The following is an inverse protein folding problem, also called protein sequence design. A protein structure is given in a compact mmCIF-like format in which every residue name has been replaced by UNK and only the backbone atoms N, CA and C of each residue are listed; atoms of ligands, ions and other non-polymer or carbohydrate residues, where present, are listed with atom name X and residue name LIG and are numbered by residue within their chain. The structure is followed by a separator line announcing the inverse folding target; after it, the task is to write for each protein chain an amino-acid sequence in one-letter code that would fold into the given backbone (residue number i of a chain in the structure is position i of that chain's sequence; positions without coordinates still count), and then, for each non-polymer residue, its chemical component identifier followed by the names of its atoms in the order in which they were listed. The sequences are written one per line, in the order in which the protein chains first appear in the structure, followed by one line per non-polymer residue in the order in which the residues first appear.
data_IF_011020216427
#
_entry.id   IF_011020216427
#
_cell.length_a   1.000
_cell.length_b   1.000
_cell.length_c   1.000
_cell.angle_alpha   90.00
_cell.angle_beta   90.00
_cell.angle_gamma   90.00
#
_symmetry.space_group_name_H-M   'P 1'
#
loop_
_entity.id
_entity.type
_entity.pdbx_description
1 polymer ?
#
# COMPACT_ATOMS: atom_id res chain seq x y z
N UNK A 1 -6.58 -51.09 33.89
CA UNK A 1 -5.97 -49.84 33.34
C UNK A 1 -6.19 -49.68 32.44
N UNK A 2 -7.08 -48.78 32.61
CA UNK A 2 -7.23 -48.02 30.96
C UNK A 2 -6.26 -46.73 30.82
N UNK A 3 -5.76 -46.42 30.04
CA UNK A 3 -4.71 -45.41 29.66
C UNK A 3 -5.54 -44.87 28.86
N UNK A 4 -6.02 -43.41 28.63
CA UNK A 4 -6.77 -42.29 28.19
C UNK A 4 -5.41 -41.61 27.79
N UNK A 5 -5.36 -42.37 26.46
CA UNK A 5 -4.41 -41.33 25.16
C UNK A 5 -5.33 -39.39 25.10
N UNK A 6 -5.16 -38.95 25.84
CA UNK A 6 -5.26 -37.92 25.26
C UNK A 6 -4.81 -37.27 24.02
N UNK A 7 -5.65 -37.10 23.01
CA UNK A 7 -5.47 -36.22 21.82
C UNK A 7 -4.87 -35.33 22.14
N UNK A 8 -3.85 -34.73 22.37
CA UNK A 8 -3.46 -32.98 22.22
C UNK A 8 -3.72 -32.57 21.19
N UNK A 9 -4.91 -31.30 20.45
CA UNK A 9 -5.62 -30.85 19.49
C UNK A 9 -3.87 -30.37 19.09
N UNK A 10 -3.74 -30.38 17.95
CA UNK A 10 -2.20 -29.63 17.69
C UNK A 10 -2.93 -28.09 17.31
N UNK A 11 -1.94 -27.30 17.86
CA UNK A 11 -2.64 -25.58 17.32
C UNK A 11 -2.30 -25.96 15.71
N UNK A 12 -3.18 -25.45 15.53
CA UNK A 12 -3.75 -25.29 13.75
C UNK A 12 -2.31 -24.16 13.37
N UNK A 13 -1.52 -24.25 12.21
CA UNK A 13 -0.81 -23.40 11.57
C UNK A 13 -0.87 -22.42 11.53
N UNK A 14 -0.38 -21.28 10.79
CA UNK A 14 -0.56 -20.44 10.49
C UNK A 14 -1.61 -20.51 8.95
N UNK A 15 -0.80 -21.25 7.99
CA UNK A 15 -0.90 -21.56 6.74
C UNK A 15 -2.54 -21.95 6.51
N UNK A 16 -2.90 -23.32 7.90
CA UNK A 16 -4.36 -23.27 8.10
C UNK A 16 -5.21 -22.45 8.75
N UNK A 17 -5.04 -21.31 9.02
CA UNK A 17 -6.11 -20.34 9.29
C UNK A 17 -6.22 -19.36 8.05
N UNK A 18 -5.36 -19.36 6.97
CA UNK A 18 -5.11 -18.52 5.93
C UNK A 18 -6.52 -18.68 5.03
N UNK A 19 -7.41 -18.30 4.97
CA UNK A 19 -8.42 -18.34 4.04
C UNK A 19 -8.26 -18.10 2.36
N UNK A 20 -7.51 -17.41 1.82
CA UNK A 20 -7.12 -16.87 0.83
C UNK A 20 -6.07 -15.88 0.76
N UNK A 21 -5.56 -16.31 -0.24
CA UNK A 21 -4.04 -15.53 -0.55
C UNK A 21 -3.72 -15.67 -2.02
N UNK A 22 -3.30 -14.72 -2.39
CA UNK A 22 -2.57 -14.39 -4.07
C UNK A 22 -1.33 -13.44 -4.10
N UNK A 23 -0.82 -14.21 -5.07
CA UNK A 23 0.72 -13.40 -5.85
C UNK A 23 -0.01 -12.21 -6.86
N UNK A 24 -0.40 -10.90 -6.42
CA UNK A 24 -0.50 -9.97 -7.31
C UNK A 24 0.20 -9.50 -8.53
N UNK A 25 -0.01 -10.01 -10.10
CA UNK A 25 0.58 -9.75 -10.83
C UNK A 25 1.59 -10.88 -10.89
N UNK A 26 2.08 -11.71 -10.04
CA UNK A 26 2.53 -12.92 -10.17
C UNK A 26 2.08 -14.49 -10.33
N UNK A 27 2.73 -15.42 -10.65
CA UNK A 27 2.33 -16.73 -10.49
C UNK A 27 2.34 -17.33 -8.96
N UNK A 28 1.96 -18.78 -8.80
CA UNK A 28 1.40 -19.20 -7.83
C UNK A 28 3.15 -18.75 -6.53
N UNK A 29 2.91 -18.75 -5.58
CA UNK A 29 4.10 -19.28 -4.60
C UNK A 29 3.65 -19.68 -3.17
N UNK A 30 4.67 -20.74 -2.89
CA UNK A 30 4.29 -20.77 -0.86
C UNK A 30 5.21 -20.25 -0.48
N UNK A 31 5.00 -19.37 0.21
CA UNK A 31 6.00 -18.61 1.27
C UNK A 31 6.87 -19.89 2.56
N UNK A 32 7.74 -18.96 2.64
CA UNK A 32 8.47 -19.56 3.95
C UNK A 32 7.71 -20.20 5.24
N UNK A 33 6.66 -19.77 5.88
CA UNK A 33 5.14 -19.73 6.23
C UNK A 33 4.10 -20.68 6.27
N UNK A 34 4.31 -21.17 4.49
CA UNK A 34 3.57 -22.59 4.27
C UNK A 34 2.14 -21.83 3.66
N UNK A 35 2.13 -20.30 3.46
CA UNK A 35 0.84 -19.91 3.02
C UNK A 35 1.07 -20.44 1.19
N UNK A 36 -0.28 -20.61 0.82
CA UNK A 36 -0.11 -20.83 -0.56
C UNK A 36 -0.69 -20.16 -1.70
N UNK A 37 0.28 -18.89 -1.50
CA UNK A 37 -0.28 -18.16 -3.01
C UNK A 37 -0.89 -18.18 -4.18
N UNK A 38 -1.94 -17.91 -4.82
CA UNK A 38 -2.26 -18.46 -5.89
C UNK A 38 -1.84 -17.30 -6.86
N UNK A 39 -2.06 -17.82 -7.97
CA UNK A 39 -1.85 -17.00 -9.47
C UNK A 39 -2.88 -15.81 -9.26
N UNK A 40 -2.27 -14.82 -9.67
CA UNK A 40 -3.28 -13.61 -9.68
C UNK A 40 -4.54 -13.64 -10.53
N UNK A 41 -5.73 -13.72 -10.33
CA UNK A 41 -6.95 -13.61 -10.63
C UNK A 41 -7.25 -12.87 -11.68
N UNK A 42 -7.10 -11.95 -11.14
CA UNK A 42 -7.21 -10.34 -12.39
C UNK A 42 -6.34 -10.34 -13.85
N UNK A 43 -5.24 -11.63 -13.83
CA UNK A 43 -4.43 -11.66 -15.11
C UNK A 43 -4.93 -11.31 -16.12
N UNK A 44 -5.38 -10.60 -17.15
CA UNK A 44 -6.10 -10.43 -18.22
C UNK A 44 -7.41 -10.11 -18.14
N UNK A 45 -7.67 -9.82 -16.84
CA UNK A 45 -9.17 -9.35 -17.38
C UNK A 45 -9.29 -7.63 -16.38
N UNK A 46 -8.08 -7.52 -15.62
CA UNK A 46 -8.72 -6.06 -14.54
C UNK A 46 -7.13 -5.67 -14.57
N UNK A 47 -6.54 -4.16 -15.13
CA UNK A 47 -5.66 -3.93 -14.26
C UNK A 47 -4.00 -4.35 -15.26
N UNK A 48 -2.89 -4.08 -14.89
CA UNK A 48 -1.86 -4.93 -15.75
C UNK A 48 -0.87 -5.30 -14.53
N UNK A 49 -0.15 -6.19 -14.88
CA UNK A 49 0.96 -7.00 -14.54
C UNK A 49 2.26 -6.13 -14.20
N UNK A 50 2.64 -6.14 -13.63
CA UNK A 50 4.89 -5.74 -13.84
C UNK A 50 5.50 -6.72 -12.54
N UNK A 51 6.45 -6.71 -13.16
CA UNK A 51 7.27 -7.72 -12.89
C UNK A 51 8.88 -7.23 -12.60
N UNK A 52 8.85 -5.67 -12.68
CA UNK A 52 10.07 -4.66 -12.83
C UNK A 52 10.57 -5.21 -11.67
N UNK A 53 10.13 -5.36 -10.01
CA UNK A 53 10.92 -5.57 -9.11
C UNK A 53 11.56 -7.26 -8.93
N UNK A 54 11.83 -7.95 -10.11
CA UNK A 54 12.33 -9.33 -10.17
C UNK A 54 14.20 -8.51 -10.18
N UNK A 55 14.01 -7.14 -10.39
CA UNK A 55 15.29 -6.82 -11.23
C UNK A 55 16.13 -6.45 -10.00
N UNK A 56 15.69 -6.13 -8.49
CA UNK A 56 16.26 -5.50 -7.59
C UNK A 56 16.13 -6.66 -6.27
N UNK A 57 17.27 -6.62 -5.34
CA UNK A 57 16.64 -7.53 -3.99
C UNK A 57 15.58 -6.70 -3.11
N UNK A 58 14.76 -7.29 -2.25
CA UNK A 58 13.65 -6.30 -1.59
C UNK A 58 14.11 -6.74 0.06
N UNK A 59 14.52 -5.66 0.59
CA UNK A 59 14.78 -5.51 1.97
C UNK A 59 13.38 -6.14 2.52
N UNK A 60 13.87 -6.47 3.82
CA UNK A 60 12.94 -6.74 4.98
C UNK A 60 12.23 -8.18 4.63
N UNK A 61 12.86 -8.60 3.40
CA UNK A 61 11.93 -9.93 2.90
C UNK A 61 12.85 -11.07 3.14
N UNK A 62 12.43 -12.33 3.44
CA UNK A 62 13.38 -13.96 2.84
C UNK A 62 13.67 -13.63 1.69
N UNK A 63 14.74 -14.53 1.55
CA UNK A 63 15.40 -14.14 -0.26
C UNK A 63 14.44 -15.17 -0.65
N UNK A 64 13.52 -16.49 -0.21
CA UNK A 64 12.95 -17.29 -0.70
C UNK A 64 11.42 -16.45 -1.13
N UNK A 65 11.04 -15.68 -0.46
CA UNK A 65 9.72 -15.00 -0.65
C UNK A 65 9.81 -13.07 -1.42
N UNK A 66 10.70 -13.02 -1.81
CA UNK A 66 10.82 -11.80 -2.38
C UNK A 66 10.11 -11.31 -3.63
N UNK A 67 9.66 -12.88 -3.96
CA UNK A 67 8.70 -12.69 -5.10
C UNK A 67 7.58 -11.85 -4.81
N UNK A 68 6.96 -12.15 -3.69
CA UNK A 68 5.54 -11.54 -3.31
C UNK A 68 5.88 -10.15 -3.17
N UNK A 69 6.92 -9.41 -3.00
CA UNK A 69 6.97 -7.96 -3.51
C UNK A 69 7.52 -7.43 -4.66
N UNK A 70 8.01 -8.52 -5.56
CA UNK A 70 8.88 -8.30 -6.47
C UNK A 70 8.14 -8.25 -8.17
N UNK A 71 6.49 -8.54 -7.98
CA UNK A 71 5.28 -8.88 -8.62
C UNK A 71 4.98 -7.70 -7.65
N UNK A 72 3.71 -6.93 -9.15
CA UNK A 72 3.01 -5.99 -8.84
C UNK A 72 1.58 -6.20 -9.85
N UNK A 73 0.20 -6.22 -8.71
CA UNK A 73 -1.15 -6.24 -9.90
C UNK A 73 -1.04 -4.00 -9.78
N UNK A 74 -1.22 -3.66 -10.79
CA UNK A 74 -1.85 -1.96 -11.31
C UNK A 74 -2.86 -1.89 -12.00
N UNK A 75 -3.20 -0.49 -11.59
CA UNK A 75 -4.65 -0.07 -12.31
C UNK A 75 -4.68 1.40 -12.65
N UNK A 76 -4.80 1.85 -13.87
CA UNK A 76 -5.20 3.25 -13.99
C UNK A 76 -6.06 4.15 -13.20
N UNK A 77 -7.29 2.97 -12.97
CA UNK A 77 -8.09 3.53 -12.02
C UNK A 77 -8.23 2.69 -10.95
N UNK A 78 -9.24 2.71 -10.22
CA UNK A 78 -9.54 1.92 -9.16
C UNK A 78 -9.64 0.85 -9.30
N UNK A 79 -9.54 -0.21 -8.06
CA UNK A 79 -9.18 -1.68 -8.58
C UNK A 79 -9.55 -2.35 -7.46
N UNK A 80 -9.84 -3.63 -7.32
CA UNK A 80 -10.39 -4.56 -6.61
C UNK A 80 -10.50 -5.78 -6.61
N UNK A 81 -10.20 -6.80 -4.97
CA UNK A 81 -10.15 -8.18 -5.33
C UNK A 81 -11.31 -8.60 -4.63
N UNK A 82 -12.31 -9.60 -4.99
CA UNK A 82 -12.92 -10.17 -3.85
C UNK A 82 -12.74 -11.63 -3.22
N UNK A 83 -12.83 -11.54 -1.95
CA UNK A 83 -12.48 -12.62 -1.09
C UNK A 83 -14.10 -12.96 -0.43
N UNK A 84 -14.37 -14.09 -0.67
CA UNK A 84 -15.39 -15.01 -0.24
C UNK A 84 -15.08 -15.93 1.71
N UNK A 85 -15.56 -15.03 2.06
CA UNK A 85 -15.44 -15.22 3.87
C UNK A 85 -17.05 -15.58 3.98
N UNK A 86 -16.93 -16.85 4.43
CA UNK A 86 -18.17 -17.90 4.72
C UNK A 86 -18.89 -18.16 6.49
N UNK A 87 -17.53 -17.89 7.09
CA UNK A 87 -18.07 -18.24 8.59
C UNK A 87 -17.69 -16.71 9.03
N UNK A 88 -18.43 -16.36 10.32
CA UNK A 88 -18.10 -15.52 11.53
C UNK A 88 -17.25 -15.39 11.97
N UNK A 89 -16.25 -13.88 12.65
CA UNK A 89 -15.15 -14.30 13.87
C UNK A 89 -14.17 -13.63 13.51
N UNK A 90 -12.82 -13.13 14.31
CA UNK A 90 -12.12 -12.27 13.77
C UNK A 90 -10.87 -12.96 12.43
N UNK A 91 -10.54 -11.62 12.10
CA UNK A 91 -9.96 -11.57 10.31
C UNK A 91 -8.68 -10.70 10.44
N UNK A 92 -7.87 -11.19 9.64
CA UNK A 92 -6.63 -9.96 9.43
C UNK A 92 -6.86 -9.71 8.07
N UNK A 93 -6.49 -8.84 7.25
CA UNK A 93 -6.26 -8.67 5.80
C UNK A 93 -4.52 -8.33 6.09
N UNK A 94 -3.98 -8.82 4.93
CA UNK A 94 -2.55 -8.58 5.18
C UNK A 94 -2.25 -8.07 3.82
N UNK A 95 -1.90 -7.35 3.57
CA UNK A 95 -1.25 -6.45 2.16
C UNK A 95 0.42 -6.04 1.94
N UNK A 96 0.62 -6.53 1.05
CA UNK A 96 2.13 -6.31 0.92
C UNK A 96 2.62 -5.50 -0.36
N UNK A 97 3.37 -4.90 0.10
CA UNK A 97 3.97 -3.71 -0.85
C UNK A 97 4.92 -3.64 -1.24
N UNK A 98 5.68 -3.58 -2.03
CA UNK A 98 7.36 -2.85 -2.04
C UNK A 98 7.36 -1.32 -3.54
N UNK A 99 8.02 -0.09 -2.77
CA UNK A 99 8.29 0.71 -3.97
C UNK A 99 9.47 0.38 -5.27
N UNK A 100 9.35 -0.04 -6.02
CA UNK A 100 10.53 -0.45 -6.60
C UNK A 100 11.11 0.05 -7.82
N UNK A 101 9.62 1.04 -7.96
CA UNK A 101 9.85 1.87 -9.59
C UNK A 101 10.10 3.76 -9.32
N UNK A 102 9.52 4.33 -7.95
CA UNK A 102 9.91 5.69 -7.84
C UNK A 102 10.75 5.63 -7.13
N UNK A 103 11.50 6.86 -6.75
CA UNK A 103 12.70 6.95 -5.94
C UNK A 103 12.57 8.50 -5.17
N UNK A 104 11.44 8.55 -5.19
CA UNK A 104 11.05 9.95 -4.20
C UNK A 104 9.35 9.62 -3.92
N UNK A 105 9.25 9.95 -2.40
CA UNK A 105 7.93 10.13 -2.02
C UNK A 105 7.05 11.29 -2.56
N UNK A 106 5.76 11.28 -2.95
CA UNK A 106 4.50 11.67 -3.31
C UNK A 106 4.38 11.52 -4.87
N UNK A 107 5.88 10.87 -5.69
CA UNK A 107 5.05 9.88 -6.88
C UNK A 107 4.19 8.85 -6.94
N UNK A 108 3.86 8.08 -5.69
CA UNK A 108 2.70 6.87 -6.07
C UNK A 108 1.97 6.96 -4.17
N UNK A 109 0.62 7.64 -4.11
CA UNK A 109 -0.42 7.92 -3.01
C UNK A 109 -1.52 7.25 -3.80
N UNK A 110 -2.28 6.25 -2.79
CA UNK A 110 -3.55 5.66 -2.94
C UNK A 110 -4.08 5.51 -1.47
N UNK A 111 -5.15 5.43 -1.39
CA UNK A 111 -5.80 4.87 -0.74
C UNK A 111 -6.29 3.40 -0.57
N UNK A 112 -6.79 2.50 0.67
CA UNK A 112 -7.21 1.62 0.37
C UNK A 112 -8.69 1.37 1.42
N UNK A 113 -9.38 0.73 0.90
CA UNK A 113 -10.69 0.19 1.81
C UNK A 113 -11.22 -0.99 1.81
N UNK A 114 -11.75 -1.72 2.71
CA UNK A 114 -12.71 -2.90 2.83
C UNK A 114 -13.97 -2.47 2.84
N UNK A 115 -14.61 -2.86 2.10
CA UNK A 115 -16.36 -2.91 1.83
C UNK A 115 -16.54 -1.24 2.11
N UNK A 116 -16.11 -0.44 1.41
CA UNK A 116 -16.35 0.76 1.43
C UNK A 116 -15.92 1.83 2.86
N UNK A 117 -15.60 1.02 3.67
CA UNK A 117 -14.83 1.50 4.63
C UNK A 117 -13.38 2.13 4.35
N UNK A 118 -12.48 3.41 4.66
CA UNK A 118 -10.91 3.59 4.72
C UNK A 118 -10.28 3.05 5.51
N UNK A 119 -9.27 1.70 5.45
CA UNK A 119 -8.80 1.43 6.53
C UNK A 119 -6.99 1.85 6.23
N UNK A 120 -6.71 2.62 5.30
CA UNK A 120 -5.50 3.31 4.83
C UNK A 120 -5.76 4.25 4.03
N UNK A 121 -5.35 5.39 4.19
CA UNK A 121 -5.66 6.76 3.47
C UNK A 121 -4.08 7.41 3.44
N UNK A 122 -4.07 8.08 2.16
CA UNK A 122 -2.85 8.68 1.49
C UNK A 122 -1.50 7.68 1.54
N UNK A 123 -1.55 6.60 1.75
CA UNK A 123 -0.82 5.71 1.26
C UNK A 123 0.63 5.67 0.11
N UNK A 124 1.56 6.40 1.05
CA UNK A 124 3.22 6.40 -0.13
C UNK A 124 3.85 5.28 0.71
N UNK A 125 4.24 4.15 -0.11
CA UNK A 125 5.04 2.99 0.38
C UNK A 125 6.62 3.42 0.29
N UNK A 126 7.11 4.39 -0.30
CA UNK A 126 8.60 5.10 -0.31
C UNK A 126 8.65 5.89 0.40
N UNK A 127 7.48 7.00 1.36
CA UNK A 127 8.12 7.53 2.22
C UNK A 127 7.80 6.46 3.63
N UNK A 128 7.01 5.69 3.54
CA UNK A 128 7.02 4.98 5.00
C UNK A 128 8.47 4.00 4.86
N UNK A 129 8.89 3.43 4.02
CA UNK A 129 10.35 2.24 3.80
C UNK A 129 11.01 2.65 2.97
N UNK A 130 11.02 3.34 2.15
CA UNK A 130 11.99 3.84 1.24
C UNK A 130 11.97 3.02 -0.33
N UNK A 131 12.93 2.68 -1.06
CA UNK A 131 13.00 2.02 -2.07
C UNK A 131 13.49 0.52 -1.96
N UNK A 132 12.49 -0.37 -2.82
CA UNK A 132 12.90 -2.02 -2.77
C UNK A 132 12.54 -2.24 -1.17
N UNK A 133 12.40 -2.13 -0.44
CA UNK A 133 11.18 -2.52 1.23
C UNK A 133 10.14 -2.92 0.74
N UNK A 134 10.36 -4.05 1.93
CA UNK A 134 8.99 -4.89 1.88
C UNK A 134 8.52 -3.77 2.90
N UNK A 135 6.91 -3.46 2.94
CA UNK A 135 6.30 -3.31 3.71
C UNK A 135 4.71 -3.94 3.56
N UNK A 136 4.12 -4.21 4.88
CA UNK A 136 3.19 -4.93 4.75
C UNK A 136 2.06 -3.99 5.76
N UNK A 137 0.70 -3.52 5.01
CA UNK A 137 -0.23 -2.83 5.87
C UNK A 137 -1.56 -4.79 6.42
N UNK A 138 -1.30 -4.54 7.77
CA UNK A 138 -1.85 -5.63 7.76
C UNK A 138 -2.96 -4.44 9.23
N UNK A 139 -4.39 -5.25 8.72
CA UNK A 139 -5.74 -4.78 8.87
C UNK A 139 -6.87 -5.68 9.39
N UNK A 140 -7.07 -5.49 10.80
CA UNK A 140 -7.62 -6.45 11.50
C UNK A 140 -9.14 -6.01 10.85
N UNK A 141 -10.40 -6.78 11.00
CA UNK A 141 -11.84 -6.86 10.80
C UNK A 141 -12.32 -7.80 11.47
N UNK A 142 -14.06 -7.82 11.77
CA UNK A 142 -14.61 -8.79 12.33
C UNK A 142 -16.29 -8.77 11.92
N UNK A 143 -15.97 -10.20 12.01
CA UNK A 143 -17.44 -10.35 10.98
C UNK A 143 -18.34 -11.15 11.95
N UNK A 144 -19.28 -10.31 12.59
CA UNK A 144 -20.64 -10.90 13.34
C UNK A 144 -21.98 -10.70 13.24
N UNK A 145 -22.81 -11.98 13.05
CA UNK A 145 -23.99 -11.24 12.92
C UNK A 145 -24.49 -10.88 11.52
N UNK A 146 -23.93 -11.05 10.49
CA UNK A 146 -24.56 -10.56 9.15
C UNK A 146 -23.18 -9.20 8.88
N UNK A 147 -22.56 -8.79 9.51
CA UNK A 147 -21.52 -7.46 10.11
C UNK A 147 -20.44 -7.48 9.76
N UNK A 148 -20.29 -6.23 9.12
CA UNK A 148 -18.74 -6.44 9.35
C UNK A 148 -17.97 -5.03 9.45
N UNK A 149 -17.33 -5.22 10.83
CA UNK A 149 -16.73 -3.85 11.76
C UNK A 149 -15.18 -4.27 11.52
N UNK A 150 -14.68 -2.75 11.24
CA UNK A 150 -13.23 -2.59 10.82
C UNK A 150 -13.11 -1.12 11.28
N UNK A 151 -12.22 -0.55 11.69
CA UNK A 151 -11.55 0.77 12.38
C UNK A 151 -12.77 1.10 13.04
N UNK A 152 -13.70 0.55 14.11
CA UNK A 152 -14.63 0.78 14.63
C UNK A 152 -16.27 1.45 13.84
N UNK A 153 -16.09 1.33 12.63
CA UNK A 153 -16.80 1.66 11.38
C UNK A 153 -18.02 -0.20 11.08
N UNK A 154 -19.17 -0.04 11.19
CA UNK A 154 -19.99 -0.95 10.77
C UNK A 154 -20.55 -0.74 9.54
N UNK A 155 -20.76 -1.95 8.71
CA UNK A 155 -21.39 -2.20 7.56
C UNK A 155 -22.24 -3.69 7.15
N UNK A 156 -23.08 -3.57 6.52
CA UNK A 156 -23.61 -5.12 6.08
C UNK A 156 -22.55 -6.33 5.66
N UNK A 157 -22.44 -7.11 5.57
CA UNK A 157 -21.93 -8.11 5.20
C UNK A 157 -22.42 -9.23 4.40
N UNK A 158 -22.31 -9.23 3.06
CA UNK A 158 -22.88 -10.03 2.07
C UNK A 158 -22.16 -11.65 1.37
N UNK A 159 -21.39 -11.64 2.60
CA UNK A 159 -20.25 -13.26 2.23
C UNK A 159 -19.07 -12.82 1.11
N UNK A 160 -18.48 -11.58 1.06
CA UNK A 160 -17.49 -11.01 0.42
C UNK A 160 -17.06 -9.98 1.13
N UNK A 161 -15.66 -10.16 1.15
CA UNK A 161 -14.88 -8.75 1.31
C UNK A 161 -14.22 -8.60 0.25
N UNK A 162 -14.65 -7.11 0.09
CA UNK A 162 -14.36 -6.36 -1.32
C UNK A 162 -12.71 -5.55 -0.62
N UNK A 163 -11.53 -5.73 -1.27
CA UNK A 163 -10.47 -5.44 -1.04
C UNK A 163 -10.27 -4.29 -2.31
N UNK A 164 -10.53 -2.67 -1.95
CA UNK A 164 -10.62 -1.78 -2.79
C UNK A 164 -9.05 -1.28 -2.94
N UNK A 165 -8.42 -0.94 -4.15
CA UNK A 165 -6.75 -0.14 -4.16
C UNK A 165 -7.74 1.29 -4.81
N UNK A 166 -7.86 2.27 -4.06
CA UNK A 166 -8.38 3.32 -4.45
C UNK A 166 -7.51 4.35 -5.22
N UNK A 167 -7.85 4.85 -6.44
CA UNK A 167 -7.02 6.15 -7.49
C UNK A 167 -7.20 7.08 -6.64
N UNK A 168 -5.79 7.77 -5.89
CA UNK A 168 -5.74 8.72 -5.69
C UNK A 168 -5.31 10.42 -6.66
N UNK A 169 -4.79 11.47 -6.75
CA UNK A 169 -4.32 12.15 -7.13
C UNK A 169 -2.86 11.71 -7.81
N UNK A 170 -2.12 11.55 -7.22
CA UNK A 170 -0.64 10.31 -7.88
C UNK A 170 -1.19 9.51 -9.00
N UNK A 171 -0.12 8.97 -9.17
CA UNK A 171 0.40 7.69 -10.09
C UNK A 171 -0.62 6.23 -9.56
N UNK A 172 -0.67 5.20 -10.49
CA UNK A 172 -1.82 4.29 -10.71
C UNK A 172 -1.65 3.53 -9.25
N UNK A 173 -2.50 3.39 -8.26
CA UNK A 173 -2.78 1.90 -7.33
C UNK A 173 -2.27 0.82 -7.74
N UNK A 174 -1.52 -0.06 -6.48
CA UNK A 174 -1.10 -0.86 -6.68
C UNK A 174 -0.81 -2.26 -5.45
N UNK A 175 -0.43 -3.54 -5.44
CA UNK A 175 -0.01 -4.13 -4.36
C UNK A 175 1.00 -5.63 -4.96
N UNK A 176 1.59 -6.30 -4.20
CA UNK A 176 2.14 -7.06 -4.49
C UNK A 176 1.22 -8.43 -4.35
N UNK A 177 1.19 -8.16 -2.91
CA UNK A 177 0.41 -10.04 -2.42
C UNK A 177 -0.85 -9.57 -1.43
N UNK A 178 -1.20 -10.59 -1.38
CA UNK A 178 -2.53 -10.11 -0.24
C UNK A 178 -2.75 -11.19 0.48
N UNK A 179 -3.24 -11.74 1.21
CA UNK A 179 -3.76 -12.73 2.32
C UNK A 179 -5.11 -12.47 3.53
N UNK A 180 -6.34 -13.58 3.52
CA UNK A 180 -6.93 -13.13 4.68
C UNK A 180 -6.56 -14.20 5.49
N UNK A 181 -6.41 -14.16 6.51
CA UNK A 181 -6.50 -15.30 7.85
C UNK A 181 -7.30 -15.16 8.56
N UNK A 182 -7.85 -16.11 9.57
CA UNK A 182 -8.48 -16.12 10.76
C UNK A 182 -7.84 -15.85 12.07
N UNK A 183 -7.72 -15.09 12.81
CA UNK A 183 -7.25 -14.71 13.98
C UNK A 183 -6.76 -13.13 14.32
N UNK A 184 -5.96 -12.70 14.94
CA UNK A 184 -5.56 -11.29 15.21
C UNK A 184 -4.18 -11.04 14.55
N UNK A 185 -4.03 -9.68 15.03
CA UNK A 185 -3.03 -8.85 14.75
C UNK A 185 -1.46 -9.80 14.97
N UNK A 186 -1.45 -9.97 16.38
CA UNK A 186 -0.37 -11.13 16.73
C UNK A 186 -0.04 -12.25 16.18
N UNK A 187 -1.20 -12.75 15.57
CA UNK A 187 -0.70 -14.12 14.71
C UNK A 187 0.14 -13.45 13.14
N UNK A 188 0.31 -12.73 12.75
CA UNK A 188 0.58 -11.99 11.88
C UNK A 188 2.47 -11.85 11.51
N UNK A 189 2.79 -12.94 10.75
CA UNK A 189 4.58 -13.07 10.79
C UNK A 189 5.26 -11.06 10.32
N UNK A 190 6.22 -10.57 11.49
CA UNK A 190 6.61 -9.70 11.60
C UNK A 190 7.68 -9.81 10.15
N UNK A 191 7.83 -8.24 9.80
CA UNK A 191 8.84 -8.42 8.59
C UNK A 191 10.55 -8.24 9.12
N UNK A 192 11.41 -8.68 8.41
CA UNK A 192 12.56 -8.84 9.03
C UNK A 192 12.85 -7.53 9.70
N UNK A 193 13.78 -7.12 10.65
CA UNK A 193 14.05 -5.46 11.15
C UNK A 193 14.67 -5.07 10.23
N UNK A 194 14.79 -3.75 9.75
CA UNK A 194 15.61 -3.05 9.54
C UNK A 194 16.18 -1.64 9.54
N UNK A 195 17.42 -1.80 10.36
CA UNK A 195 17.84 -0.53 11.55
C UNK A 195 17.92 0.55 11.18
N UNK A 196 16.94 1.15 9.65
CA UNK A 196 17.14 2.57 9.22
C UNK A 196 15.53 2.69 9.59
N UNK A 197 14.39 2.05 10.23
CA UNK A 197 12.86 1.84 10.27
C UNK A 197 12.61 1.67 11.50
N UNK A 198 12.83 0.75 12.32
CA UNK A 198 12.84 0.50 14.06
C UNK A 198 13.00 1.72 14.62
N UNK A 199 13.60 2.66 13.91
CA UNK A 199 13.87 4.04 15.13
C UNK A 199 12.73 5.15 15.00
N UNK A 200 12.18 4.27 13.13
CA UNK A 200 11.35 5.61 13.14
C UNK A 200 9.94 4.73 13.25
N UNK A 201 9.72 3.41 13.62
CA UNK A 201 8.44 3.07 14.04
C UNK A 201 8.63 3.44 15.89
N UNK A 202 9.62 3.50 16.12
CA UNK A 202 9.79 3.00 17.88
C UNK A 202 9.38 4.88 18.50
N UNK A 203 9.93 6.14 17.33
CA UNK A 203 9.38 7.50 17.17
C UNK A 203 7.88 7.56 17.14
N UNK A 204 7.17 7.04 16.56
CA UNK A 204 5.87 7.21 16.15
C UNK A 204 4.80 6.20 17.05
N UNK A 205 5.15 5.36 17.93
CA UNK A 205 4.74 4.72 18.74
C UNK A 205 4.83 5.66 20.11
N UNK A 206 5.80 5.83 19.87
CA UNK A 206 5.83 6.94 21.67
C UNK A 206 5.24 8.51 21.22
N UNK A 207 5.29 9.20 20.20
CA UNK A 207 3.98 10.06 20.02
C UNK A 207 2.87 9.57 20.25
N UNK A 208 2.10 8.51 19.63
CA UNK A 208 1.24 7.52 20.08
C UNK A 208 0.86 7.33 20.88
N UNK A 209 1.32 7.25 22.04
CA UNK A 209 1.57 6.87 23.51
C UNK A 209 1.12 8.22 24.06
N UNK A 210 1.99 9.27 23.97
CA UNK A 210 2.03 10.92 23.91
C UNK A 210 0.52 11.95 24.24
N UNK A 211 -0.09 11.26 22.79
CA UNK A 211 -1.28 11.84 22.58
C UNK A 211 -2.66 11.59 22.94
N UNK A 212 -2.47 9.87 23.39
CA UNK A 212 -3.73 9.46 24.22
C UNK A 212 -3.88 9.16 25.27
N UNK A 213 -2.57 10.48 26.17
CA UNK A 213 -2.72 10.61 27.77
C UNK A 213 -3.39 11.95 28.16
N UNK A 214 -2.99 13.01 27.59
CA UNK A 214 -3.92 14.05 28.14
C UNK A 214 -5.45 14.23 27.87
N UNK A 215 -6.45 14.38 28.46
CA UNK A 215 -7.91 15.35 28.37
C UNK A 215 -7.73 16.74 28.29
N UNK A 216 -8.42 17.03 27.13
CA UNK A 216 -9.21 17.85 27.01
C UNK A 216 -8.49 19.29 26.85
N UNK A 217 -8.10 20.10 26.29
CA UNK A 217 -8.21 21.30 25.74
C UNK A 217 -8.40 21.68 24.32
N UNK A 218 -8.98 22.67 23.98
CA UNK A 218 -8.96 23.13 22.63
C UNK A 218 -8.10 22.93 21.61
N UNK A 219 -8.46 23.47 20.19
CA UNK A 219 -7.67 22.95 19.19
C UNK A 219 -6.73 24.41 18.54
N UNK A 220 -5.49 23.63 18.97
CA UNK A 220 -4.08 24.50 18.50
C UNK A 220 -4.07 23.62 17.34
N UNK A 221 -3.77 24.91 16.71
CA UNK A 221 -2.96 24.94 15.16
C UNK A 221 -1.97 24.01 14.95
N UNK A 222 -2.34 22.83 14.08
CA UNK A 222 -1.28 22.00 13.76
C UNK A 222 0.07 22.77 13.58
N UNK A 223 1.06 22.83 13.88
CA UNK A 223 2.15 23.43 13.67
C UNK A 223 2.90 22.42 12.44
N UNK A 224 3.04 22.93 11.21
CA UNK A 224 3.50 22.42 10.06
C UNK A 224 4.99 22.76 10.74
N UNK A 225 5.54 21.60 10.92
CA UNK A 225 7.23 21.09 10.49
C UNK A 225 7.25 21.83 9.27
N UNK A 226 7.83 23.47 9.36
CA UNK A 226 8.61 23.61 7.77
C UNK A 226 9.86 23.26 7.87
N UNK A 227 9.59 22.20 6.71
CA UNK A 227 11.21 21.24 6.27
C UNK A 227 12.13 22.50 5.66
N UNK A 228 13.38 22.86 6.27
CA UNK A 228 14.43 23.50 6.02
C UNK A 228 14.33 23.98 4.36
N UNK A 229 15.18 25.13 4.01
CA UNK A 229 15.01 25.67 2.68
C UNK A 229 15.40 24.30 1.78
N UNK A 230 14.45 23.94 0.71
CA UNK A 230 14.46 23.21 -0.21
C UNK A 230 15.26 24.04 -1.35
N UNK A 231 16.51 22.72 -1.29
CA UNK A 231 17.07 23.23 -2.08
C UNK A 231 17.06 23.36 -3.92
N UNK A 232 16.90 24.25 -4.33
CA UNK A 232 16.26 24.06 -5.75
C UNK A 232 16.75 22.49 -6.48
N UNK A 233 15.92 22.57 -6.93
CA UNK A 233 16.16 21.27 -7.95
C UNK A 233 17.11 21.10 -9.30
N UNK A 234 18.57 20.91 -9.24
CA UNK A 234 18.93 21.04 -10.23
C UNK A 234 18.48 20.85 -11.24
N UNK A 235 17.82 20.09 -11.57
CA UNK A 235 17.22 19.70 -13.23
C UNK A 235 15.74 20.02 -12.92
N UNK A 236 15.32 21.28 -12.81
CA UNK A 236 13.85 21.70 -12.32
C UNK A 236 14.08 22.51 -14.21
N UNK A 237 14.05 21.86 -15.35
CA UNK A 237 13.79 22.80 -16.06
C UNK A 237 13.33 24.20 -16.39
N UNK A 238 14.08 25.20 -16.23
CA UNK A 238 13.91 26.67 -15.83
C UNK A 238 13.08 26.83 -17.13
N UNK A 239 11.99 26.57 -17.75
CA UNK A 239 11.08 27.25 -19.08
C UNK A 239 11.05 28.73 -19.12
N UNK A 240 11.11 29.58 -17.83
CA UNK A 240 11.19 30.72 -17.36
C UNK A 240 12.24 31.48 -19.16
N UNK A 241 13.34 30.80 -18.96
CA UNK A 241 14.30 31.36 -20.35
C UNK A 241 13.65 31.50 -21.57
N UNK A 242 12.74 30.43 -22.18
CA UNK A 242 12.31 29.97 -23.24
C UNK A 242 11.08 31.10 -23.56
N UNK A 243 10.63 31.69 -22.33
CA UNK A 243 9.22 32.46 -22.79
C UNK A 243 9.45 33.88 -23.17
N UNK A 244 10.94 34.32 -22.48
CA UNK A 244 11.34 35.80 -23.62
C UNK A 244 11.74 35.89 -24.80
N UNK A 245 12.51 34.66 -25.04
CA UNK A 245 12.98 34.67 -26.74
C UNK A 245 11.27 35.01 -27.80
N UNK A 246 10.63 33.63 -27.30
CA UNK A 246 9.10 33.81 -27.94
C UNK A 246 8.19 34.51 -27.90
N UNK A 247 8.12 35.94 -27.18
CA UNK A 247 7.65 36.96 -26.81
C UNK A 247 8.11 37.91 -27.64
N UNK A 248 9.84 38.19 -27.76
CA UNK A 248 10.30 38.97 -28.80
C UNK A 248 10.27 38.47 -29.77
N UNK A 249 10.35 37.18 -30.73
CA UNK A 249 9.60 36.71 -32.08
C UNK A 249 8.09 37.25 -32.02
N UNK A 250 7.21 37.11 -31.43
CA UNK A 250 6.06 37.50 -31.45
C UNK A 250 5.75 38.99 -31.87
N UNK A 251 6.68 39.76 -31.09
CA UNK A 251 6.80 41.01 -30.88
C UNK A 251 6.97 41.76 -32.56
N UNK A 252 8.21 41.32 -32.77
CA UNK A 252 9.14 41.37 -34.35
C UNK A 252 7.94 40.92 -35.69
N UNK A 253 7.68 39.86 -35.63
CA UNK A 253 7.49 39.11 -36.69
C UNK A 253 5.47 39.62 -37.02
N UNK A 254 4.74 40.09 -36.15
CA UNK A 254 3.48 40.28 -36.02
C UNK A 254 3.61 42.04 -37.10
N UNK A 255 4.25 42.79 -36.31
CA UNK A 255 4.69 44.02 -36.87
C UNK A 255 5.35 43.90 -38.28
N UNK A 256 6.30 43.57 -38.59
CA UNK A 256 6.88 42.96 -39.99
C UNK A 256 5.90 42.22 -40.89
N UNK A 257 5.57 41.90 -40.64
CA UNK A 257 3.94 40.93 -41.73
C UNK A 257 2.96 41.74 -41.96
N UNK A 258 2.42 42.87 -41.37
CA UNK A 258 1.82 44.09 -41.55
C UNK A 258 2.57 44.34 -41.97
N UNK A 259 3.50 45.19 -42.14
CA UNK A 259 4.30 46.32 -43.00
C UNK A 259 4.33 45.28 -44.74
N UNK A 260 4.18 44.27 -45.00
CA UNK A 260 4.73 43.37 -46.11
C UNK A 260 3.60 43.62 -46.84
N UNK A 261 2.06 42.91 -45.90
CA UNK A 261 1.26 42.82 -46.38
C UNK A 261 0.16 44.65 -47.06
N UNK A 262 1.18 45.76 -46.76
CA UNK A 262 0.50 46.31 -47.19
C UNK A 262 1.25 47.62 -48.38
N UNK A 263 2.25 46.86 -48.83
CA UNK A 263 3.13 47.04 -50.18
C UNK A 263 2.36 46.38 -51.26
#
# INVERSE_FOLDING_TARGET
LLALCGAAAAVPSLADRVIWAVNCGGEAHTDAHGIQYKKDPLEGKLGKASDYGMRLPILRSSPEDQILYQTERYNEDSFSYEVPIREEGEYVVVLKFAEVYFAQSQQKVFDVKLNSHFVVKDLDIFDKVGHSTAHDEIIPFSIVKGKLSVNGEVSTFNGKLTVEFVKGYYDNPKVCGLYVMKGTVEDVPKLQPHPGLEKKEEEEEEEEYEEGGEGKTTPAAKHRVQSGPRTPNPYAADNSSLMFPILVSFGVFIPTLFCLCRL
#
